data_IF_858435079302
#
_entry.id   IF_858435079302
#
_cell.length_a   1.000
_cell.length_b   1.000
_cell.length_c   1.000
_cell.angle_alpha   90.00
_cell.angle_beta   90.00
_cell.angle_gamma   90.00
#
_symmetry.space_group_name_H-M   'P 1'
#
loop_
_entity.id
_entity.type
_entity.pdbx_description
1 polymer ?
#
# COMPACT_ATOMS: atom_id res chain seq x y z
N UNK A 1 -11.01 -22.63 9.36
CA UNK A 1 -10.63 -22.25 10.21
C UNK A 1 -9.24 -21.68 9.59
N UNK A 2 -8.31 -23.08 10.18
CA UNK A 2 -7.18 -23.09 9.97
C UNK A 2 -6.59 -22.85 8.42
N UNK A 3 -7.19 -23.45 7.57
CA UNK A 3 -6.92 -22.70 5.97
C UNK A 3 -6.61 -21.29 5.82
N UNK A 4 -8.13 -20.82 6.44
CA UNK A 4 -8.33 -19.27 6.38
C UNK A 4 -7.01 -18.48 6.84
N UNK A 5 -6.59 -19.05 8.00
CA UNK A 5 -5.77 -18.13 8.69
C UNK A 5 -4.48 -18.66 8.02
N UNK A 6 -3.77 -19.39 7.29
CA UNK A 6 -2.50 -19.88 6.99
C UNK A 6 -2.76 -18.26 5.71
N UNK A 7 -3.71 -18.91 5.17
CA UNK A 7 -3.98 -17.52 3.78
C UNK A 7 -3.83 -16.10 3.86
N UNK A 8 -4.23 -15.72 5.52
CA UNK A 8 -4.05 -14.64 5.82
C UNK A 8 -2.99 -14.52 5.92
N UNK A 9 -2.29 -15.15 6.74
CA UNK A 9 -1.09 -15.46 7.01
C UNK A 9 -0.05 -15.29 5.66
N UNK A 10 -0.08 -16.18 5.04
CA UNK A 10 0.59 -15.57 3.65
C UNK A 10 0.38 -14.50 2.54
N UNK A 11 -0.65 -13.87 2.70
CA UNK A 11 -1.18 -12.55 1.96
C UNK A 11 -0.51 -11.65 2.99
N UNK A 12 -0.48 -11.37 3.80
CA UNK A 12 0.09 -10.70 5.67
C UNK A 12 1.67 -10.43 5.33
N UNK A 13 1.95 -11.58 4.67
CA UNK A 13 4.06 -12.03 4.22
C UNK A 13 3.93 -11.36 3.05
N UNK A 14 2.89 -11.69 1.95
CA UNK A 14 3.33 -10.76 0.47
C UNK A 14 2.98 -9.30 0.48
N UNK A 15 2.63 -8.71 1.34
CA UNK A 15 2.00 -7.30 1.65
C UNK A 15 2.88 -6.62 2.52
N UNK A 16 3.60 -6.87 3.01
CA UNK A 16 4.36 -6.54 4.28
C UNK A 16 5.30 -4.93 4.00
N UNK A 17 4.13 -4.35 4.88
CA UNK A 17 3.96 -2.88 4.54
C UNK A 17 5.31 -1.59 5.44
N UNK A 18 6.19 -1.18 5.12
CA UNK A 18 6.73 -0.34 5.57
C UNK A 18 6.33 0.76 5.45
N UNK A 19 5.17 1.02 5.09
CA UNK A 19 4.86 2.91 4.94
C UNK A 19 4.76 3.25 6.12
N UNK A 20 3.65 2.31 7.14
CA UNK A 20 3.35 2.64 8.36
C UNK A 20 4.58 2.86 9.40
N UNK A 21 5.50 1.99 9.50
CA UNK A 21 6.81 2.54 9.66
C UNK A 21 7.41 3.69 9.68
N UNK A 22 7.75 3.76 8.36
CA UNK A 22 7.98 4.80 7.60
C UNK A 22 7.71 6.67 8.27
N UNK A 23 6.46 6.37 8.41
CA UNK A 23 5.34 7.76 8.91
C UNK A 23 5.62 7.81 10.48
N UNK A 24 5.96 6.51 11.16
CA UNK A 24 6.19 6.14 12.95
C UNK A 24 7.48 6.96 13.23
N UNK A 25 8.04 6.37 12.56
CA UNK A 25 9.91 6.81 12.29
C UNK A 25 9.84 8.61 12.17
N UNK A 26 9.52 9.00 11.01
CA UNK A 26 9.05 10.31 10.21
C UNK A 26 8.85 11.34 11.55
N UNK A 27 7.31 10.66 12.33
CA UNK A 27 6.91 11.33 13.42
C UNK A 27 7.87 11.29 14.41
N UNK A 28 8.41 10.80 14.98
CA UNK A 28 9.14 10.39 15.94
C UNK A 28 10.27 11.55 15.94
N UNK A 29 11.18 11.38 14.45
CA UNK A 29 12.36 12.58 14.00
C UNK A 29 11.09 13.88 14.28
N UNK A 30 10.14 14.17 14.19
CA UNK A 30 10.06 15.47 14.05
C UNK A 30 9.14 15.93 15.23
N UNK A 31 9.27 14.56 16.42
CA UNK A 31 9.44 15.25 17.89
C UNK A 31 8.10 14.73 18.54
N UNK A 32 7.15 13.76 17.75
CA UNK A 32 6.10 13.46 18.18
C UNK A 32 6.29 12.50 19.31
N UNK A 33 5.50 12.54 20.58
CA UNK A 33 4.95 12.49 21.85
C UNK A 33 4.70 10.90 21.36
N UNK A 34 5.14 9.42 22.88
CA UNK A 34 4.85 8.38 22.17
C UNK A 34 3.47 8.24 22.30
N UNK A 35 2.71 9.01 23.09
CA UNK A 35 1.39 8.67 23.17
C UNK A 35 0.57 8.93 21.94
N UNK A 36 0.92 10.36 20.84
CA UNK A 36 0.42 10.48 19.54
C UNK A 36 0.49 9.34 18.59
N UNK A 37 1.91 9.07 18.69
CA UNK A 37 2.68 7.54 17.89
C UNK A 37 1.43 6.32 17.59
N UNK A 38 1.36 5.89 19.77
CA UNK A 38 0.24 5.18 19.95
C UNK A 38 -1.13 5.19 19.75
N UNK A 39 -1.43 6.54 19.05
CA UNK A 39 -3.02 7.00 19.06
C UNK A 39 -2.85 6.66 17.10
N UNK A 40 -1.54 6.64 16.49
CA UNK A 40 -1.69 6.14 15.56
C UNK A 40 -1.76 4.74 14.56
N UNK A 41 -0.95 3.91 15.36
CA UNK A 41 -0.79 2.39 15.69
C UNK A 41 -2.13 2.25 15.78
N UNK A 42 -2.82 2.37 17.18
CA UNK A 42 -4.06 1.99 17.25
C UNK A 42 -5.18 2.21 16.03
N UNK A 43 -5.16 3.13 15.91
CA UNK A 43 -6.41 3.53 14.61
C UNK A 43 -6.08 3.35 13.38
N UNK A 44 -4.68 3.18 13.29
CA UNK A 44 -3.67 2.47 12.18
C UNK A 44 -4.21 0.63 11.66
N UNK A 45 -4.28 -0.09 13.19
CA UNK A 45 -3.95 -1.51 13.15
C UNK A 45 -5.26 -1.74 13.03
N UNK A 46 -5.94 -1.25 14.00
CA UNK A 46 -7.59 -1.55 14.92
C UNK A 46 -8.31 -0.96 13.81
N UNK A 47 -8.12 -0.26 13.32
CA UNK A 47 -9.12 0.65 12.02
C UNK A 47 -8.82 -0.47 10.73
N UNK A 48 -7.97 -0.84 10.54
CA UNK A 48 -7.18 -1.93 9.47
C UNK A 48 -8.46 -2.95 9.83
N UNK A 49 -8.28 -3.88 10.84
CA UNK A 49 -9.20 -4.96 11.27
C UNK A 49 -10.45 -4.73 10.91
N UNK A 50 -10.98 -3.98 11.70
CA UNK A 50 -12.59 -3.14 11.72
C UNK A 50 -13.23 -2.79 10.24
N UNK A 51 -12.10 -2.31 9.37
CA UNK A 51 -12.58 -2.06 7.78
C UNK A 51 -12.64 -3.25 7.47
N UNK A 52 -11.40 -3.93 7.30
CA UNK A 52 -11.09 -5.11 6.34
C UNK A 52 -12.79 -6.26 6.80
N UNK A 53 -13.01 -6.42 7.87
CA UNK A 53 -14.18 -7.20 8.98
C UNK A 53 -15.37 -6.90 8.03
N UNK A 54 -15.34 -5.26 8.40
CA UNK A 54 -16.56 -4.63 8.21
C UNK A 54 -16.83 -4.54 6.42
N UNK A 55 -16.15 -4.58 5.37
CA UNK A 55 -16.04 -5.36 3.73
C UNK A 55 -15.94 -6.06 3.64
N UNK A 56 -15.54 -7.23 4.52
CA UNK A 56 -15.62 -8.81 4.03
C UNK A 56 -17.19 -9.16 4.57
N UNK A 57 -18.01 -8.31 5.33
CA UNK A 57 -19.18 -8.96 6.00
C UNK A 57 -20.51 -8.58 4.94
N UNK A 58 -20.06 -7.46 4.60
CA UNK A 58 -20.93 -6.23 3.34
C UNK A 58 -21.08 -6.63 1.94
N UNK A 59 -19.62 -6.43 1.58
CA UNK A 59 -19.24 -6.68 0.26
C UNK A 59 -18.53 -7.95 0.07
N UNK A 60 -17.88 -8.47 0.67
CA UNK A 60 -17.40 -9.85 0.23
C UNK A 60 -18.29 -11.02 -0.38
N UNK A 61 -19.33 -11.29 0.13
CA UNK A 61 -20.54 -12.07 -0.67
C UNK A 61 -20.45 -11.26 -1.92
N UNK A 62 -20.73 -10.46 -2.07
CA UNK A 62 -21.11 -9.55 -3.39
C UNK A 62 -20.32 -9.81 -4.32
N UNK A 63 -18.98 -9.09 -3.99
CA UNK A 63 -17.68 -9.23 -5.09
C UNK A 63 -17.43 -10.63 -5.42
N UNK A 64 -17.77 -11.70 -4.73
CA UNK A 64 -17.61 -12.93 -4.78
C UNK A 64 -18.51 -13.61 -5.70
N UNK A 65 -19.54 -13.33 -6.01
CA UNK A 65 -20.45 -13.25 -7.04
C UNK A 65 -20.23 -12.75 -8.11
N UNK A 66 -19.85 -11.74 -8.54
CA UNK A 66 -19.05 -11.12 -9.94
C UNK A 66 -18.32 -11.66 -10.84
N UNK A 67 -19.06 -12.17 -11.66
CA UNK A 67 -17.87 -12.79 -12.88
C UNK A 67 -17.37 -11.40 -13.41
N UNK A 68 -15.95 -11.98 -12.93
CA UNK A 68 -15.18 -10.96 -13.12
C UNK A 68 -14.47 -11.12 -15.15
N UNK A 69 -14.89 -12.01 -15.52
CA UNK A 69 -14.98 -12.07 -16.97
C UNK A 69 -15.64 -11.04 -17.71
N UNK A 70 -17.06 -10.68 -17.01
CA UNK A 70 -17.93 -9.61 -17.73
C UNK A 70 -17.41 -8.36 -17.98
N UNK A 71 -16.20 -7.90 -16.75
CA UNK A 71 -15.42 -6.54 -16.80
C UNK A 71 -13.94 -6.49 -17.41
N UNK A 72 -14.16 -7.34 -18.27
CA UNK A 72 -12.81 -7.87 -19.19
C UNK A 72 -13.60 -7.36 -20.41
N UNK A 73 -12.99 -6.29 -21.22
CA UNK A 73 -13.42 -5.56 -22.55
C UNK A 73 -13.56 -6.89 -23.67
N UNK A 74 -14.80 -6.91 -24.22
CA UNK A 74 -15.07 -7.80 -24.90
C UNK A 74 -15.85 -7.34 -26.39
N UNK A 75 -15.96 -6.35 -26.51
CA UNK A 75 -16.07 -5.53 -27.61
C UNK A 75 -15.19 -4.45 -28.32
N UNK A 76 -14.80 -4.81 -29.67
CA UNK A 76 -13.62 -3.42 -29.89
C UNK A 76 -13.66 -2.33 -29.56
N UNK A 77 -14.61 -1.82 -29.48
CA UNK A 77 -15.10 -0.38 -29.31
C UNK A 77 -14.33 -0.08 -27.24
N UNK A 78 -14.76 -1.10 -27.25
CA UNK A 78 -14.15 -1.39 -25.56
C UNK A 78 -12.45 -0.94 -25.52
N UNK A 79 -11.97 -2.15 -26.52
CA UNK A 79 -10.61 -2.54 -26.62
C UNK A 79 -9.88 -1.18 -27.41
N UNK A 80 -10.53 0.03 -27.61
CA UNK A 80 -9.92 0.91 -28.72
C UNK A 80 -9.96 1.92 -27.02
N UNK A 81 -11.01 2.10 -26.11
CA UNK A 81 -10.82 2.80 -25.23
C UNK A 81 -9.88 2.20 -24.03
N UNK A 82 -9.55 0.81 -24.15
CA UNK A 82 -9.04 0.64 -23.00
C UNK A 82 -6.88 0.76 -23.78
N UNK A 83 -6.89 0.76 -24.89
CA UNK A 83 -5.51 1.14 -25.54
C UNK A 83 -4.95 2.24 -25.32
N UNK A 84 -6.12 3.76 -25.37
CA UNK A 84 -6.41 5.14 -25.44
C UNK A 84 -6.05 5.54 -24.11
N UNK A 85 -6.10 4.64 -22.74
CA UNK A 85 -6.49 4.62 -21.93
C UNK A 85 -5.01 4.48 -21.02
N UNK A 86 -4.41 3.66 -22.07
CA UNK A 86 -3.04 2.59 -21.72
C UNK A 86 -1.90 3.53 -22.39
N UNK A 87 -2.14 4.30 -23.41
CA UNK A 87 -1.43 5.31 -24.20
C UNK A 87 -0.73 6.55 -23.07
N UNK A 88 -2.54 6.85 -22.32
CA UNK A 88 -2.52 8.19 -21.67
C UNK A 88 -1.40 7.84 -20.45
N UNK A 89 -1.47 6.52 -19.85
CA UNK A 89 -0.88 6.04 -18.61
C UNK A 89 0.27 6.12 -18.49
N UNK A 90 0.93 5.31 -19.88
CA UNK A 90 2.14 5.26 -20.00
C UNK A 90 2.99 6.06 -20.10
N UNK A 91 2.57 6.94 -21.19
CA UNK A 91 2.96 8.56 -21.03
C UNK A 91 3.11 9.27 -19.91
N UNK A 92 2.39 9.35 -19.43
CA UNK A 92 2.31 10.05 -18.60
C UNK A 92 3.13 9.58 -16.57
N UNK A 93 3.65 8.25 -16.99
CA UNK A 93 4.43 7.58 -16.48
C UNK A 93 5.82 7.67 -17.08
N UNK A 94 6.22 7.87 -18.20
CA UNK A 94 7.28 8.26 -18.90
C UNK A 94 7.93 9.26 -18.59
N UNK A 95 6.77 10.43 -18.69
CA UNK A 95 7.02 11.90 -18.04
C UNK A 95 7.89 12.05 -16.93
N UNK A 96 6.91 11.25 -16.18
CA UNK A 96 6.89 11.52 -14.56
C UNK A 96 8.32 11.22 -14.77
N UNK A 97 8.69 9.65 -14.70
CA UNK A 97 10.17 9.26 -14.86
C UNK A 97 11.02 9.98 -15.08
N UNK A 98 11.23 10.31 -16.66
CA UNK A 98 12.02 11.92 -17.08
C UNK A 98 12.00 12.77 -16.05
N UNK A 99 10.98 13.37 -15.86
CA UNK A 99 11.20 14.22 -14.80
C UNK A 99 11.67 14.31 -13.49
N UNK A 100 11.40 13.08 -13.14
CA UNK A 100 12.14 12.70 -11.69
C UNK A 100 13.68 12.43 -11.93
N UNK A 101 14.30 11.78 -13.04
CA UNK A 101 15.47 11.88 -13.10
C UNK A 101 16.20 13.17 -13.45
N UNK A 102 15.69 14.38 -13.71
CA UNK A 102 16.11 15.28 -14.14
C UNK A 102 16.15 16.39 -12.88
N UNK A 103 15.51 15.89 -11.84
CA UNK A 103 15.26 16.64 -10.83
C UNK A 103 16.55 15.70 -9.71
N UNK A 104 17.80 16.51 -9.57
CA UNK A 104 18.56 16.11 -8.50
C UNK A 104 17.94 16.43 -7.31
N UNK A 105 17.84 15.58 -6.30
CA UNK A 105 16.88 15.48 -5.49
C UNK A 105 16.78 16.72 -4.56
N UNK A 106 15.45 17.03 -4.34
CA UNK A 106 14.91 17.80 -3.67
C UNK A 106 15.66 18.22 -2.25
N UNK A 107 16.14 19.51 -2.04
CA UNK A 107 17.30 19.61 -0.48
C UNK A 107 16.15 18.96 0.25
N UNK A 108 16.43 18.13 1.14
CA UNK A 108 15.10 18.43 2.56
C UNK A 108 14.45 19.39 3.25
N UNK A 109 13.66 19.58 3.09
CA UNK A 109 12.59 20.58 3.65
C UNK A 109 13.70 20.94 4.67
N UNK A 110 14.37 22.65 4.98
CA UNK A 110 14.82 23.18 6.07
C UNK A 110 13.56 22.68 7.25
N UNK A 111 14.63 22.11 7.90
CA UNK A 111 13.54 21.53 9.87
C UNK A 111 12.82 22.82 9.81
N UNK A 112 11.71 23.06 9.54
CA UNK A 112 10.46 24.18 10.27
C UNK A 112 10.38 23.55 11.83
N UNK A 113 10.67 24.28 12.53
CA UNK A 113 10.25 24.31 14.22
C UNK A 113 9.23 23.43 14.07
N UNK A 114 9.36 21.81 14.85
CA UNK A 114 8.47 20.84 14.96
C UNK A 114 7.36 21.68 15.09
N UNK A 115 5.90 21.63 14.21
CA UNK A 115 4.72 22.14 15.30
C UNK A 115 4.56 20.20 15.36
N UNK A 116 4.09 20.44 16.98
CA UNK A 116 4.19 19.16 17.45
C UNK A 116 3.15 18.48 16.74
N UNK A 117 3.07 17.22 16.18
CA UNK A 117 2.59 16.44 15.21
C UNK A 117 1.07 15.64 17.05
N UNK A 118 0.06 16.66 16.95
CA UNK A 118 -0.60 16.26 17.35
C UNK A 118 -1.38 14.90 17.77
N UNK A 119 -1.87 14.10 18.94
CA UNK A 119 -2.48 13.29 18.98
C UNK A 119 -3.76 13.01 18.26
N UNK A 120 -4.82 14.03 17.92
CA UNK A 120 -5.46 13.59 16.81
C UNK A 120 -5.00 13.60 15.49
N UNK A 121 -4.59 14.72 14.98
CA UNK A 121 -3.30 14.85 13.75
C UNK A 121 -2.82 13.01 13.59
N UNK A 122 -2.41 12.43 14.74
CA UNK A 122 -1.77 11.14 14.42
C UNK A 122 -2.78 10.11 13.94
N UNK A 123 -3.50 10.51 15.09
CA UNK A 123 -4.64 9.59 14.96
C UNK A 123 -5.96 9.69 13.68
N UNK A 124 -5.93 10.33 13.23
CA UNK A 124 -6.87 10.57 11.96
C UNK A 124 -5.60 10.12 10.46
N UNK A 125 -4.00 10.32 11.01
CA UNK A 125 -3.22 9.91 10.01
C UNK A 125 -3.42 7.87 9.78
N UNK A 126 -3.82 7.74 11.20
CA UNK A 126 -3.65 6.22 11.36
C UNK A 126 -5.13 5.66 10.51
N UNK A 127 -6.23 6.27 10.96
CA UNK A 127 -7.43 6.16 10.00
C UNK A 127 -7.06 5.96 8.90
N UNK A 128 -6.75 6.92 8.24
CA UNK A 128 -6.29 7.58 6.68
C UNK A 128 -5.36 6.08 6.73
N UNK A 129 -4.65 5.55 7.23
CA UNK A 129 -3.23 4.81 6.58
C UNK A 129 -4.17 3.25 6.55
N UNK A 130 -5.56 3.28 7.64
CA UNK A 130 -6.29 2.00 7.77
C UNK A 130 -7.22 1.92 6.40
N UNK A 131 -7.78 3.08 5.91
CA UNK A 131 -8.39 3.60 4.78
C UNK A 131 -7.91 2.87 3.47
N UNK A 132 -6.24 3.39 3.47
CA UNK A 132 -5.27 3.10 2.58
C UNK A 132 -4.81 1.76 1.87
N UNK A 133 -5.54 0.77 3.01
CA UNK A 133 -5.05 -0.54 2.57
C UNK A 133 -6.12 -1.29 1.55
N UNK A 134 -7.26 -0.45 1.56
CA UNK A 134 -8.04 -0.92 -0.11
C UNK A 134 -7.51 -0.81 -1.47
N UNK A 135 -6.16 -0.41 -1.37
CA UNK A 135 -5.62 0.01 -2.37
C UNK A 135 -3.97 -1.54 -2.66
N UNK A 136 -4.10 -2.19 -1.49
CA UNK A 136 -3.76 -3.39 -1.46
C UNK A 136 -4.30 -4.46 -1.98
N UNK A 137 -3.89 -4.95 -2.87
CA UNK A 137 -4.46 -6.26 -3.91
C UNK A 137 -4.88 -7.30 -2.65
N UNK A 138 -3.53 -7.94 -2.08
CA UNK A 138 -3.47 -8.55 -1.03
C UNK A 138 -4.94 -8.48 0.19
N UNK A 139 -5.07 -7.29 0.96
CA UNK A 139 -6.40 -7.09 1.32
C UNK A 139 -7.43 -7.39 0.74
N UNK A 140 -7.70 -6.70 -0.77
CA UNK A 140 -8.85 -6.92 -1.03
C UNK A 140 -9.17 -8.88 -1.36
N UNK A 141 -8.04 -9.39 -1.69
CA UNK A 141 -8.22 -10.62 -1.67
C UNK A 141 -8.60 -11.18 -0.54
N UNK A 142 -8.12 -11.02 0.86
CA UNK A 142 -8.64 -11.26 1.53
C UNK A 142 -10.17 -11.20 2.15
N UNK A 143 -10.57 -9.77 1.72
CA UNK A 143 -12.37 -9.64 2.18
C UNK A 143 -12.52 -10.37 1.31
N UNK A 144 -12.43 -11.07 -0.04
CA UNK A 144 -13.27 -12.00 -0.58
C UNK A 144 -13.20 -13.54 -0.11
N UNK A 145 -12.31 -12.96 0.50
CA UNK A 145 -12.09 -15.05 1.20
C UNK A 145 -12.28 -15.12 2.09
N UNK A 146 -12.26 -14.40 3.44
CA UNK A 146 -13.09 -14.45 4.22
C UNK A 146 -14.42 -13.65 4.21
N UNK A 147 -15.17 -12.94 3.32
CA UNK A 147 -16.66 -13.35 3.05
C UNK A 147 -17.25 -14.36 2.65
N UNK A 148 -16.67 -15.52 2.78
CA UNK A 148 -17.09 -16.61 2.57
C UNK A 148 -17.16 -17.57 4.01
N UNK A 149 -16.61 -16.95 4.61
CA UNK A 149 -16.95 -17.59 6.30
C UNK A 149 -17.97 -17.58 7.12
N UNK A 150 -18.53 -18.67 7.58
CA UNK A 150 -20.11 -18.58 8.16
C UNK A 150 -19.42 -17.90 9.37
N UNK A 151 -18.33 -17.94 9.96
CA UNK A 151 -17.81 -17.39 11.23
C UNK A 151 -17.49 -16.15 11.77
N UNK A 152 -18.30 -14.78 12.03
CA UNK A 152 -17.84 -13.61 12.51
C UNK A 152 -16.56 -13.60 13.04
N UNK A 153 -16.61 -14.40 14.08
CA UNK A 153 -14.49 -14.68 14.14
C UNK A 153 -13.93 -15.17 13.65
N UNK A 154 -13.90 -15.88 12.82
CA UNK A 154 -13.19 -16.25 11.49
C UNK A 154 -12.53 -15.03 11.10
N UNK A 155 -13.30 -14.36 10.49
CA UNK A 155 -13.26 -13.06 9.41
C UNK A 155 -12.10 -12.41 10.25
N UNK A 156 -12.56 -11.80 11.90
CA UNK A 156 -11.66 -11.09 12.61
C UNK A 156 -10.64 -11.88 12.61
N UNK A 157 -10.47 -12.55 13.05
CA UNK A 157 -9.29 -13.33 13.46
C UNK A 157 -8.50 -13.45 12.05
N UNK A 158 -8.88 -13.78 10.43
CA UNK A 158 -8.17 -13.82 9.42
C UNK A 158 -7.38 -12.37 9.30
N UNK A 159 -8.49 -11.29 9.41
CA UNK A 159 -7.67 -9.62 9.42
C UNK A 159 -6.93 -9.39 10.00
N UNK A 160 -7.19 -9.50 11.31
CA UNK A 160 -6.11 -9.32 12.51
C UNK A 160 -4.74 -10.52 11.98
N UNK A 161 -4.44 -11.35 11.60
CA UNK A 161 -3.62 -12.19 11.43
C UNK A 161 -3.18 -11.83 10.18
N UNK A 162 -3.99 -11.41 9.19
CA UNK A 162 -3.08 -10.20 8.20
C UNK A 162 -2.32 -8.85 8.22
N UNK A 163 -2.66 -7.88 9.50
CA UNK A 163 -2.92 -7.03 9.61
C UNK A 163 -1.73 -7.16 10.17
N UNK A 164 -1.40 -8.14 11.57
CA UNK A 164 -0.40 -7.74 12.65
C UNK A 164 0.68 -8.60 11.54
N UNK A 165 0.83 -8.86 10.74
CA UNK A 165 1.63 -10.14 9.91
C UNK A 165 2.19 -8.51 8.81
N UNK A 166 1.34 -8.13 7.86
CA UNK A 166 1.65 -6.83 6.93
C UNK A 166 2.09 -5.97 7.63
N UNK A 167 1.79 -5.37 8.99
CA UNK A 167 2.24 -4.16 9.51
C UNK A 167 3.37 -4.24 10.71
N UNK A 168 4.02 -5.57 10.56
CA UNK A 168 4.96 -6.02 11.62
C UNK A 168 6.30 -4.50 11.39
N UNK A 169 6.70 -4.45 10.70
CA UNK A 169 7.54 -3.29 10.74
C UNK A 169 7.36 -2.29 11.66
N UNK A 170 5.65 -1.52 11.26
CA UNK A 170 5.17 -0.64 12.46
C UNK A 170 4.95 -1.13 14.02
N UNK A 171 4.45 -2.34 14.14
CA UNK A 171 4.71 -3.12 15.52
C UNK A 171 5.66 -2.96 16.07
N UNK A 172 6.97 -3.29 15.49
CA UNK A 172 8.38 -2.97 16.17
C UNK A 172 8.94 -1.52 15.91
N UNK A 173 8.22 -0.74 15.26
CA UNK A 173 8.90 0.67 15.70
C UNK A 173 7.97 0.99 17.26
N UNK A 174 6.67 0.89 17.26
CA UNK A 174 5.99 1.12 18.43
C UNK A 174 6.39 0.54 19.71
N UNK A 175 6.98 -0.88 19.61
CA UNK A 175 7.81 -1.54 20.46
C UNK A 175 8.70 -0.71 21.10
N UNK A 176 9.45 -0.52 20.05
CA UNK A 176 10.78 0.44 20.43
C UNK A 176 10.48 1.71 20.89
N UNK A 177 9.21 2.51 20.50
CA UNK A 177 9.28 3.83 21.28
C UNK A 177 8.16 3.88 22.73
N UNK A 178 7.60 2.42 22.76
CA UNK A 178 7.70 2.02 24.37
C UNK A 178 8.29 1.96 25.40
N UNK A 179 9.42 1.34 24.51
CA UNK A 179 10.42 0.95 25.51
C UNK A 179 11.45 2.15 25.43
N UNK A 180 11.57 3.43 25.46
CA UNK A 180 12.17 4.19 25.30
C UNK A 180 13.50 4.56 24.58
N UNK A 181 13.26 3.46 23.63
CA UNK A 181 14.58 3.23 22.37
C UNK A 181 14.62 4.07 21.50
N UNK A 182 13.24 5.08 21.73
CA UNK A 182 13.03 5.90 20.36
C UNK A 182 14.23 6.31 19.21
N UNK A 183 15.28 7.21 20.18
CA UNK A 183 16.24 7.53 19.83
C UNK A 183 16.79 6.69 18.45
N UNK A 184 17.59 5.49 19.20
CA UNK A 184 17.98 4.27 18.36
C UNK A 184 17.26 3.70 16.87
N UNK A 185 15.96 4.19 17.15
CA UNK A 185 14.91 3.29 15.85
C UNK A 185 15.06 4.33 15.19
N UNK A 186 15.35 6.17 15.62
CA UNK A 186 15.37 7.13 14.32
C UNK A 186 16.55 6.93 13.78
N UNK A 187 17.92 6.74 14.59
CA UNK A 187 19.15 6.80 14.25
C UNK A 187 19.36 5.64 13.48
N UNK A 188 19.19 4.53 13.64
CA UNK A 188 18.86 3.34 12.58
C UNK A 188 18.07 3.38 11.16
N UNK A 189 16.97 3.89 11.45
CA UNK A 189 16.02 4.31 10.43
C UNK A 189 16.90 5.29 9.93
N UNK A 190 17.11 6.54 9.84
CA UNK A 190 18.01 7.42 8.54
C UNK A 190 19.37 6.82 8.60
N UNK A 191 19.87 5.63 8.78
CA UNK A 191 21.16 5.34 8.50
C UNK A 191 21.07 4.40 7.52
N UNK A 192 19.90 3.40 7.67
CA UNK A 192 19.05 2.20 6.57
C UNK A 192 18.91 3.01 5.42
N UNK A 193 18.05 4.27 5.82
CA UNK A 193 17.32 5.57 4.42
C UNK A 193 18.44 5.65 3.91
N UNK A 194 19.66 6.21 4.37
CA UNK A 194 20.78 6.84 3.96
C UNK A 194 21.17 6.16 2.73
N UNK A 195 21.25 4.92 3.14
CA UNK A 195 22.08 3.69 2.52
C UNK A 195 20.90 3.16 1.06
N UNK A 196 19.73 3.11 1.99
CA UNK A 196 19.27 2.36 0.51
C UNK A 196 17.94 3.21 -0.01
N UNK A 197 18.04 4.66 -0.02
CA UNK A 197 17.47 5.57 -0.71
C UNK A 197 17.85 6.05 -2.14
N UNK A 198 18.95 5.91 -2.36
CA UNK A 198 19.68 6.03 -4.07
C UNK A 198 19.60 4.82 -4.35
N UNK A 199 19.05 3.80 -4.26
CA UNK A 199 18.80 2.45 -4.65
C UNK A 199 17.55 2.48 -5.15
N UNK A 200 16.76 2.45 -3.84
CA UNK A 200 15.15 2.48 -4.13
C UNK A 200 14.82 3.38 -5.09
N UNK A 201 15.31 5.01 -5.32
CA UNK A 201 14.84 5.87 -5.98
C UNK A 201 15.20 5.74 -7.64
N UNK A 202 16.24 5.07 -8.10
CA UNK A 202 16.86 4.49 -9.45
C UNK A 202 15.98 3.24 -9.07
N UNK A 203 15.72 2.25 -8.90
CA UNK A 203 14.98 0.98 -9.06
C UNK A 203 13.68 1.63 -9.21
N UNK A 204 12.59 2.46 -8.48
CA UNK A 204 11.36 2.56 -8.66
C UNK A 204 11.48 3.74 -9.78
N UNK A 205 12.21 4.52 -10.63
CA UNK A 205 12.37 5.09 -11.57
C UNK A 205 12.63 4.11 -13.01
N UNK A 206 13.26 3.21 -12.82
CA UNK A 206 13.45 1.85 -14.05
C UNK A 206 12.27 1.33 -14.07
N UNK A 207 11.34 0.71 -13.00
CA UNK A 207 10.33 -0.12 -12.84
C UNK A 207 9.06 0.50 -13.61
N UNK A 208 9.15 2.46 -13.08
CA UNK A 208 7.95 3.07 -13.70
C UNK A 208 8.46 3.67 -15.63
N UNK A 209 9.55 3.94 -15.82
CA UNK A 209 10.00 3.81 -17.27
C UNK A 209 9.70 2.30 -18.22
N UNK A 210 9.82 1.18 -17.62
CA UNK A 210 9.93 0.31 -18.04
C UNK A 210 8.03 0.04 -17.67
N UNK A 211 7.55 0.07 -17.10
CA UNK A 211 6.12 -0.14 -17.08
C UNK A 211 5.45 0.61 -17.91
N UNK A 212 5.97 2.12 -18.12
CA UNK A 212 5.43 3.37 -18.73
C UNK A 212 5.34 2.60 -20.28
N UNK A 213 7.01 2.05 -20.77
CA UNK A 213 7.53 1.74 -22.01
C UNK A 213 6.37 0.94 -22.51
N UNK A 214 5.85 -0.44 -21.48
CA UNK A 214 5.33 -1.34 -21.79
C UNK A 214 3.98 -1.19 -22.22
N UNK A 215 2.98 -0.64 -21.85
CA UNK A 215 2.05 0.48 -21.64
C UNK A 215 1.65 0.66 -22.89
N UNK A 216 2.94 1.74 -23.54
CA UNK A 216 3.04 2.30 -24.89
C UNK A 216 2.88 1.52 -25.65
N UNK A 217 4.23 0.24 -25.78
CA UNK A 217 4.20 -0.66 -26.85
C UNK A 217 3.31 -1.98 -26.85
N UNK A 218 2.11 -2.11 -26.06
CA UNK A 218 1.24 -3.20 -26.12
C UNK A 218 0.19 -2.15 -26.78
N UNK A 219 0.00 -0.87 -26.12
CA UNK A 219 -1.29 -0.06 -26.95
C UNK A 219 -1.19 0.24 -28.31
N UNK A 220 0.23 0.42 -28.36
CA UNK A 220 0.40 0.69 -30.44
C UNK A 220 0.10 -0.69 -31.17
N UNK A 221 1.02 -1.56 -30.41
CA UNK A 221 0.86 -3.13 -30.96
C UNK A 221 -0.57 -3.58 -31.42
N UNK A 222 -1.17 -3.14 -30.23
CA UNK A 222 -2.95 -3.25 -30.61
C UNK A 222 -3.36 -2.44 -31.70
N UNK A 223 -3.06 -1.07 -32.14
CA UNK A 223 -3.65 -0.28 -32.77
C UNK A 223 -2.90 -0.81 -34.25
N UNK A 224 -1.64 -1.41 -34.73
CA UNK A 224 -1.28 -2.30 -35.76
C UNK A 224 -1.89 -4.06 -35.70
N UNK A 225 -2.29 -4.28 -34.59
CA UNK A 225 -2.25 -5.97 -34.66
C UNK A 225 -4.32 -6.36 -34.50
N UNK A 226 -4.49 -5.22 -33.78
CA UNK A 226 -6.22 -5.45 -33.36
C UNK A 226 -5.58 -6.39 -32.08
N UNK A 227 -4.81 -7.16 -31.12
CA UNK A 227 -4.77 -7.69 -30.31
C UNK A 227 -3.91 -7.29 -29.09
N UNK A 228 -3.37 -6.99 -28.13
CA UNK A 228 -2.69 -6.71 -26.82
C UNK A 228 -1.77 -7.97 -27.22
N UNK A 229 -0.47 -6.88 -27.33
CA UNK A 229 1.00 -8.49 -26.83
C UNK A 229 1.03 -8.63 -25.45
N UNK A 230 0.38 -8.33 -24.15
CA UNK A 230 0.41 -9.03 -23.11
C UNK A 230 -1.06 -9.53 -23.13
N UNK A 231 -1.09 -10.94 -23.32
CA UNK A 231 -2.33 -11.63 -23.06
C UNK A 231 -3.34 -11.31 -22.51
N UNK A 232 -4.87 -11.00 -22.40
CA UNK A 232 -5.12 -10.99 -20.61
C UNK A 232 -5.59 -12.76 -20.05
#
# INVERSE_FOLDING_TARGET
MTKLLLTAFALGLASLDVTGALVAVGALGAGARTRALLAFGCFGILGTVAFGTALSLIVGPRIAGIDWGMLLPHDPTEDRVAAFVQIILGVGLLIWGIVRTRRPGSRPPKPGAPRGLGLISLAGAGMLFALAAIVDPTFVSLVVIAGRADLFWSVVAAHSTWTFVSHVPLVLVLAFALSGESERVVVLARTWWARISPWMVRLVTIVVLLVGTLFVLDALWWYVTGEFFIPE
#
